data_IF_891383352287
#
_entry.id   IF_891383352287
#
_cell.length_a   1.000
_cell.length_b   1.000
_cell.length_c   1.000
_cell.angle_alpha   90.00
_cell.angle_beta   90.00
_cell.angle_gamma   90.00
#
_symmetry.space_group_name_H-M   'P 1'
#
loop_
_entity.id
_entity.type
_entity.pdbx_description
1 polymer ?
#
# COMPACT_ATOMS: atom_id res chain seq x y z
N UNK A 1 -53.44 34.82 13.35
CA UNK A 1 -52.91 33.39 12.51
C UNK A 1 -52.10 33.38 11.30
N UNK A 2 -51.03 33.45 11.85
CA UNK A 2 -49.70 33.71 10.78
C UNK A 2 -49.31 32.11 9.93
N UNK A 3 -49.28 32.18 8.87
CA UNK A 3 -48.70 31.12 8.08
C UNK A 3 -46.76 31.31 8.18
N UNK A 4 -46.59 29.47 8.47
CA UNK A 4 -45.36 29.10 8.37
C UNK A 4 -44.66 29.04 7.31
N UNK A 5 -44.09 30.22 7.01
CA UNK A 5 -43.03 29.72 5.86
C UNK A 5 -42.05 28.72 5.52
N UNK A 6 -42.53 27.59 5.40
CA UNK A 6 -41.40 26.65 5.42
C UNK A 6 -40.37 26.56 3.61
N UNK A 7 -39.44 27.28 3.45
CA UNK A 7 -39.28 26.96 1.99
C UNK A 7 -37.27 27.79 2.22
N UNK A 8 -36.99 27.26 2.94
CA UNK A 8 -35.32 27.53 2.58
C UNK A 8 -35.20 26.64 1.49
N UNK A 9 -35.25 26.90 0.40
CA UNK A 9 -34.56 26.50 -0.87
C UNK A 9 -33.33 26.06 -0.29
N UNK A 10 -32.97 24.94 -0.38
CA UNK A 10 -31.68 24.26 -0.80
C UNK A 10 -30.93 24.81 -2.11
N UNK A 11 -29.90 25.37 -1.54
CA UNK A 11 -29.04 26.17 -2.62
C UNK A 11 -28.48 24.93 -3.44
N UNK A 12 -28.69 24.93 -4.62
CA UNK A 12 -28.01 23.59 -5.46
C UNK A 12 -27.22 24.58 -6.35
N UNK A 13 -25.63 23.85 -4.93
CA UNK A 13 -24.62 24.74 -5.92
C UNK A 13 -24.44 23.78 -7.23
N UNK A 14 -23.54 24.88 -8.02
CA UNK A 14 -23.25 24.36 -9.19
C UNK A 14 -21.78 23.29 -9.32
N UNK A 15 -22.15 22.52 -10.35
CA UNK A 15 -21.43 21.37 -10.04
C UNK A 15 -20.54 20.86 -10.81
N UNK A 16 -19.17 21.89 -11.48
CA UNK A 16 -18.15 22.23 -11.76
C UNK A 16 -17.23 21.96 -10.81
N UNK A 17 -17.47 22.92 -9.71
CA UNK A 17 -16.21 22.56 -8.60
C UNK A 17 -15.78 21.16 -8.47
N UNK A 18 -17.21 20.15 -8.17
CA UNK A 18 -17.24 18.86 -7.81
C UNK A 18 -16.09 18.14 -9.01
N UNK A 19 -16.25 18.34 -10.59
CA UNK A 19 -15.77 17.51 -11.61
C UNK A 19 -14.21 18.03 -11.54
N UNK A 20 -13.67 19.62 -11.46
CA UNK A 20 -12.44 19.87 -11.43
C UNK A 20 -11.93 19.24 -10.65
N UNK A 21 -12.52 19.07 -9.60
CA UNK A 21 -11.98 18.86 -7.91
C UNK A 21 -11.23 16.98 -7.97
N UNK A 22 -12.40 16.81 -8.69
CA UNK A 22 -12.43 15.24 -8.68
C UNK A 22 -11.40 14.67 -9.76
N UNK A 23 -11.10 15.60 -11.03
CA UNK A 23 -10.49 15.61 -12.14
C UNK A 23 -8.77 15.87 -11.67
N UNK A 24 -8.55 16.61 -10.75
CA UNK A 24 -7.20 16.79 -10.12
C UNK A 24 -7.16 15.93 -9.14
N UNK A 25 -7.99 15.28 -8.48
CA UNK A 25 -7.55 14.58 -7.13
C UNK A 25 -7.35 12.84 -8.01
N UNK A 26 -8.17 12.61 -9.20
CA UNK A 26 -7.35 11.17 -9.85
C UNK A 26 -6.21 11.74 -10.27
N UNK A 27 -6.12 12.77 -11.14
CA UNK A 27 -4.79 13.01 -11.72
C UNK A 27 -3.60 12.99 -11.04
N UNK A 28 -3.58 13.62 -9.21
CA UNK A 28 -2.98 13.38 -8.17
C UNK A 28 -2.59 12.21 -8.06
N UNK A 29 -3.75 11.20 -8.08
CA UNK A 29 -3.61 9.70 -7.28
C UNK A 29 -2.57 8.71 -8.23
N UNK A 30 -3.21 9.25 -9.64
CA UNK A 30 -2.77 8.28 -10.59
C UNK A 30 -1.01 8.20 -10.84
N UNK A 31 -0.35 10.18 -10.37
CA UNK A 31 0.85 10.30 -10.96
C UNK A 31 1.34 9.82 -9.56
N UNK A 32 0.86 9.69 -8.71
CA UNK A 32 1.05 9.21 -6.75
C UNK A 32 1.78 7.66 -7.54
N UNK A 33 0.50 6.97 -7.79
CA UNK A 33 0.83 5.39 -8.25
C UNK A 33 2.09 5.52 -9.70
N UNK A 34 2.02 6.10 -10.31
CA UNK A 34 3.28 5.57 -11.93
C UNK A 34 4.75 5.93 -10.95
N UNK A 35 4.51 7.45 -10.23
CA UNK A 35 6.00 7.67 -9.38
C UNK A 35 5.81 5.59 -9.11
N UNK A 36 5.31 5.69 -7.80
CA UNK A 36 5.67 4.67 -7.31
C UNK A 36 5.77 3.38 -7.78
N UNK A 37 5.38 2.98 -8.75
CA UNK A 37 5.42 1.83 -9.74
C UNK A 37 6.38 2.35 -10.46
N UNK A 38 6.89 3.12 -11.24
CA UNK A 38 7.91 3.30 -12.55
C UNK A 38 9.28 2.27 -11.86
N UNK A 39 9.82 2.80 -10.78
CA UNK A 39 10.96 1.74 -10.43
C UNK A 39 10.62 0.31 -10.42
N UNK A 40 9.69 0.39 -9.92
CA UNK A 40 9.31 -1.83 -9.65
C UNK A 40 9.35 -2.21 -11.56
N UNK A 41 8.52 -1.01 -12.44
CA UNK A 41 8.36 -1.70 -13.95
C UNK A 41 9.65 -1.73 -14.67
N UNK A 42 10.59 -0.39 -14.00
CA UNK A 42 12.06 -0.64 -14.10
C UNK A 42 12.83 -2.10 -14.03
N UNK A 43 12.69 -2.42 -13.13
CA UNK A 43 13.00 -3.74 -12.63
C UNK A 43 12.38 -4.65 -13.10
N UNK A 44 11.24 -5.09 -13.46
CA UNK A 44 10.05 -6.14 -14.50
C UNK A 44 11.32 -6.01 -15.69
N UNK A 45 11.36 -4.89 -16.69
CA UNK A 45 11.79 -5.33 -17.73
C UNK A 45 13.44 -5.36 -17.86
N UNK A 46 13.90 -4.92 -17.06
CA UNK A 46 15.57 -5.56 -16.28
C UNK A 46 15.63 -6.79 -15.82
N UNK A 47 14.84 -7.41 -14.84
CA UNK A 47 14.66 -8.55 -14.90
C UNK A 47 14.62 -9.76 -16.06
N UNK A 48 14.31 -9.54 -17.15
CA UNK A 48 14.41 -10.06 -18.64
C UNK A 48 15.27 -10.14 -19.41
N UNK A 49 16.69 -8.90 -18.60
CA UNK A 49 17.99 -8.52 -19.47
C UNK A 49 18.76 -9.62 -19.05
N UNK A 50 19.54 -10.30 -20.87
CA UNK A 50 20.58 -11.14 -20.43
C UNK A 50 21.50 -10.56 -19.75
N UNK A 51 21.73 -9.34 -19.41
CA UNK A 51 22.95 -8.99 -18.66
C UNK A 51 23.00 -8.49 -17.43
N UNK A 52 23.80 -9.47 -16.74
CA UNK A 52 23.68 -8.92 -14.72
C UNK A 52 24.01 -7.40 -14.74
N UNK A 53 24.11 -6.60 -15.69
CA UNK A 53 24.62 -5.13 -15.07
C UNK A 53 24.01 -4.11 -15.79
N UNK A 54 23.49 -3.10 -15.51
CA UNK A 54 22.92 -2.33 -16.11
C UNK A 54 23.69 -1.46 -16.97
N UNK A 55 24.22 -2.27 -17.64
CA UNK A 55 25.36 -1.35 -18.38
C UNK A 55 25.21 -0.42 -20.10
N UNK A 56 24.20 -0.31 -20.01
CA UNK A 56 23.04 0.26 -21.21
C UNK A 56 23.50 -0.46 -22.43
N UNK A 57 23.85 -1.86 -22.54
CA UNK A 57 23.63 -2.74 -23.33
C UNK A 57 22.75 -3.56 -23.39
N UNK A 58 21.74 -3.45 -24.43
CA UNK A 58 20.40 -4.33 -24.55
C UNK A 58 21.03 -6.11 -24.94
N UNK A 59 21.56 -6.71 -23.83
CA UNK A 59 22.12 -7.98 -24.44
C UNK A 59 21.30 -8.95 -24.64
N UNK A 60 19.98 -8.86 -24.66
CA UNK A 60 18.87 -9.79 -25.22
C UNK A 60 18.06 -10.56 -24.20
N UNK A 61 16.78 -10.84 -24.53
CA UNK A 61 15.91 -11.09 -23.71
C UNK A 61 16.25 -12.88 -23.23
N UNK A 62 16.16 -12.77 -21.78
CA UNK A 62 16.11 -13.91 -21.24
C UNK A 62 15.19 -14.74 -20.08
N UNK A 63 15.06 -15.79 -19.75
CA UNK A 63 14.35 -16.27 -18.24
C UNK A 63 15.05 -17.17 -17.76
N UNK A 64 16.20 -17.16 -17.76
CA UNK A 64 17.32 -18.01 -17.03
C UNK A 64 17.68 -17.65 -15.53
N UNK A 65 17.37 -16.43 -15.74
CA UNK A 65 16.99 -16.00 -13.82
C UNK A 65 16.23 -16.53 -13.15
N UNK A 66 15.32 -16.62 -14.20
CA UNK A 66 13.66 -17.24 -13.05
C UNK A 66 13.98 -19.19 -13.03
N UNK A 67 14.80 -19.95 -13.68
CA UNK A 67 15.07 -20.89 -13.47
C UNK A 67 15.90 -21.55 -12.79
N UNK A 68 16.96 -20.34 -12.47
CA UNK A 68 18.34 -20.64 -11.67
C UNK A 68 17.51 -20.56 -9.92
N UNK A 69 16.29 -19.47 -9.95
CA UNK A 69 15.54 -19.42 -8.95
C UNK A 69 15.11 -20.30 -8.67
N UNK A 70 14.51 -21.42 -9.23
CA UNK A 70 13.30 -22.22 -8.43
C UNK A 70 15.12 -23.55 -8.27
N UNK A 71 15.76 -23.85 -9.02
CA UNK A 71 16.93 -24.43 -8.68
C UNK A 71 17.78 -24.25 -7.32
N UNK A 72 17.68 -23.30 -7.25
CA UNK A 72 18.58 -22.55 -6.14
C UNK A 72 17.63 -23.33 -4.79
N UNK A 73 18.66 -24.38 -3.93
CA UNK A 73 17.61 -24.13 -2.71
C UNK A 73 18.17 -24.02 -1.75
N UNK A 74 19.13 -22.76 -1.45
CA UNK A 74 19.28 -22.08 -0.84
C UNK A 74 18.13 -20.56 -0.50
N UNK A 75 17.93 -20.17 -1.88
CA UNK A 75 16.96 -19.28 -2.16
C UNK A 75 15.37 -19.68 -1.55
N UNK A 76 14.76 -20.79 -1.94
CA UNK A 76 14.05 -21.64 -1.51
C UNK A 76 13.59 -22.10 0.26
N UNK A 77 15.15 -22.34 0.86
CA UNK A 77 14.82 -22.33 2.19
C UNK A 77 14.94 -21.16 3.12
N UNK A 78 15.79 -19.92 1.88
CA UNK A 78 15.72 -18.65 2.97
C UNK A 78 14.26 -18.16 2.53
N UNK A 79 13.23 -18.39 1.35
CA UNK A 79 12.09 -18.05 1.58
C UNK A 79 11.02 -18.61 2.60
N UNK A 80 11.29 -20.08 2.74
CA UNK A 80 10.75 -20.55 4.00
C UNK A 80 10.96 -19.98 4.85
N UNK A 81 12.03 -19.56 5.38
CA UNK A 81 12.18 -19.14 6.85
C UNK A 81 11.64 -17.67 7.08
N UNK A 82 12.09 -16.99 5.80
CA UNK A 82 11.00 -16.14 6.12
C UNK A 82 9.60 -15.84 6.19
N UNK A 83 9.29 -16.55 5.09
CA UNK A 83 7.81 -16.84 5.27
C UNK A 83 7.18 -17.31 7.01
N UNK A 84 8.07 -18.01 7.52
CA UNK A 84 7.40 -19.09 8.78
C UNK A 84 7.91 -17.72 10.02
N UNK A 85 8.84 -17.06 9.90
CA UNK A 85 9.14 -15.91 10.97
C UNK A 85 8.03 -15.03 10.63
N UNK A 86 7.79 -14.23 9.26
CA UNK A 86 6.50 -12.86 9.08
C UNK A 86 5.22 -13.53 9.54
N UNK A 87 4.98 -14.71 9.52
CA UNK A 87 3.77 -15.49 9.80
C UNK A 87 3.51 -15.69 11.31
N UNK A 88 4.64 -16.27 11.96
CA UNK A 88 4.27 -16.19 13.53
C UNK A 88 4.61 -14.92 13.95
N UNK A 89 5.50 -14.13 13.38
CA UNK A 89 5.42 -12.54 14.16
C UNK A 89 4.38 -11.54 13.97
N UNK A 90 3.40 -11.99 12.78
CA UNK A 90 2.36 -11.26 12.60
C UNK A 90 1.19 -12.24 13.68
N UNK A 91 0.91 -12.89 13.53
CA UNK A 91 0.02 -13.67 14.64
C UNK A 91 0.34 -13.06 15.32
N UNK A 92 1.62 -13.27 16.51
CA UNK A 92 1.81 -12.81 17.88
C UNK A 92 1.20 -11.24 18.06
N UNK A 93 1.94 -10.56 16.79
CA UNK A 93 1.84 -8.52 16.86
C UNK A 93 0.65 -8.39 17.27
N UNK A 94 -0.67 -9.24 16.14
CA UNK A 94 -1.93 -9.02 16.03
C UNK A 94 -2.64 -9.00 17.40
N UNK A 95 -2.07 -10.72 17.92
CA UNK A 95 -2.70 -11.04 18.87
C UNK A 95 -2.68 -9.87 20.64
N UNK A 96 -1.21 -9.62 20.57
CA UNK A 96 -0.94 -8.62 21.70
C UNK A 96 -1.77 -7.34 21.37
N UNK A 97 -1.18 -6.46 19.90
CA UNK A 97 -1.66 -5.47 19.72
C UNK A 97 -3.03 -4.90 19.91
N UNK A 98 -4.24 -6.40 19.32
CA UNK A 98 -5.68 -6.41 19.65
C UNK A 98 -6.03 -6.59 21.25
N UNK A 99 -5.25 -7.12 21.81
CA UNK A 99 -5.31 -7.10 23.00
C UNK A 99 -5.44 -5.51 23.60
N UNK A 100 -4.10 -5.43 23.45
CA UNK A 100 -3.22 -3.87 24.32
C UNK A 100 -4.66 -2.71 23.68
N UNK A 101 -5.27 -2.83 22.39
CA UNK A 101 -6.01 -1.67 21.69
C UNK A 101 -7.30 -1.96 22.85
N UNK A 102 -7.81 -3.52 22.47
CA UNK A 102 -9.30 -3.79 24.03
C UNK A 102 -8.86 -3.00 25.12
N UNK A 103 -8.02 -3.52 25.66
CA UNK A 103 -7.63 -2.76 27.12
C UNK A 103 -7.34 -1.46 27.27
N UNK A 104 -6.70 -0.91 26.17
CA UNK A 104 -6.85 0.89 26.21
C UNK A 104 -8.43 1.19 25.62
N UNK A 105 -9.69 0.36 25.32
CA UNK A 105 -10.64 0.77 25.14
C UNK A 105 -11.58 0.78 26.54
N UNK A 106 -11.41 -0.48 27.29
CA UNK A 106 -12.69 -0.75 27.92
C UNK A 106 -12.03 -0.54 29.67
N UNK A 107 -10.92 -0.12 29.75
CA UNK A 107 -10.11 -0.29 30.97
C UNK A 107 -9.74 1.48 30.98
N UNK A 108 -10.24 1.96 32.17
CA UNK A 108 -9.09 3.14 32.77
C UNK A 108 -8.49 2.63 33.80
N UNK A 109 -7.11 2.63 33.17
CA UNK A 109 -5.33 1.86 34.16
C UNK A 109 -4.65 3.27 34.39
N UNK A 110 -3.96 3.45 35.26
CA UNK A 110 -2.97 4.51 35.76
C UNK A 110 -1.95 4.58 34.62
N UNK A 111 -1.59 4.04 33.41
CA UNK A 111 -1.00 4.19 32.37
C UNK A 111 -0.93 5.18 31.22
N UNK A 112 -2.56 4.77 31.25
CA UNK A 112 -3.16 6.01 30.02
C UNK A 112 -2.47 7.39 29.55
N UNK A 113 -1.95 7.77 30.94
CA UNK A 113 -1.77 9.23 30.70
C UNK A 113 -0.21 9.31 30.23
N UNK A 114 0.24 8.27 29.97
CA UNK A 114 1.75 8.08 29.37
C UNK A 114 1.39 8.36 28.04
N UNK A 115 0.35 8.00 27.12
CA UNK A 115 0.27 7.91 25.45
C UNK A 115 -0.65 9.09 25.34
N UNK A 116 -1.12 10.05 26.10
CA UNK A 116 -2.04 11.54 25.99
C UNK A 116 -0.66 12.28 25.31
#
# INVERSE_FOLDING_TARGET
MKPINKTKSKKSRPSYYLRLGKRTLALHGILSYVFLYAPILILVVFSFNASRFVSGTWSGFTLDWYRELFSDSALGLALRNSLYIAFTSTLVSTVFGTMVALAMERYRFRGKLAFD
#
